data_IF_871152374126
#
_entry.id   IF_871152374126
#
_cell.length_a   1.000
_cell.length_b   1.000
_cell.length_c   1.000
_cell.angle_alpha   90.00
_cell.angle_beta   90.00
_cell.angle_gamma   90.00
#
_symmetry.space_group_name_H-M   'P 1'
#
loop_
_entity.id
_entity.type
_entity.pdbx_description
1 polymer ?
#
# COMPACT_ATOMS: atom_id res chain seq x y z
N UNK A 1 23.78 -18.39 -8.64
CA UNK A 1 22.76 -18.63 -8.01
C UNK A 1 22.66 -16.75 -7.73
N UNK A 2 22.01 -16.46 -8.59
CA UNK A 2 21.38 -14.88 -9.13
C UNK A 2 20.22 -14.61 -8.55
N UNK A 3 20.45 -13.61 -7.04
CA UNK A 3 19.27 -13.22 -6.42
C UNK A 3 19.96 -11.66 -7.16
N UNK A 4 18.39 -11.42 -7.49
CA UNK A 4 17.89 -9.84 -7.97
C UNK A 4 19.00 -9.07 -7.19
N UNK A 5 20.09 -8.14 -7.64
CA UNK A 5 20.87 -7.11 -7.18
C UNK A 5 20.52 -5.95 -6.64
N UNK A 6 19.10 -5.98 -6.56
CA UNK A 6 18.34 -4.39 -6.38
C UNK A 6 17.66 -4.79 -5.06
N UNK A 7 17.83 -6.03 -4.18
CA UNK A 7 17.24 -6.15 -2.75
C UNK A 7 18.53 -5.91 -2.01
N UNK A 8 18.61 -5.20 -1.15
CA UNK A 8 19.79 -5.08 -0.18
C UNK A 8 18.72 -5.66 1.04
N UNK A 9 19.63 -6.74 2.10
CA UNK A 9 19.18 -6.82 3.23
C UNK A 9 19.76 -6.12 4.32
N UNK A 10 19.01 -5.97 5.65
CA UNK A 10 19.43 -5.46 6.59
C UNK A 10 21.18 -5.65 7.12
N UNK A 11 22.06 -5.05 6.38
CA UNK A 11 23.35 -5.14 6.80
C UNK A 11 24.05 -3.93 6.90
N UNK A 12 23.37 -3.27 8.15
CA UNK A 12 23.85 -2.02 8.80
C UNK A 12 23.25 -0.60 8.10
N UNK A 13 22.59 -0.79 7.50
CA UNK A 13 22.24 0.80 6.82
C UNK A 13 20.38 0.36 6.57
N UNK A 14 19.26 -0.02 8.06
CA UNK A 14 17.82 0.09 7.65
C UNK A 14 17.75 0.64 9.30
N UNK A 15 16.63 1.04 9.23
CA UNK A 15 15.85 1.80 10.30
C UNK A 15 16.30 0.86 11.35
N UNK A 16 15.42 -0.51 11.53
CA UNK A 16 15.95 -1.64 12.33
C UNK A 16 16.91 -1.77 13.18
N UNK A 17 18.17 -1.85 12.11
CA UNK A 17 19.26 -2.20 12.79
C UNK A 17 19.70 -1.06 13.41
N UNK A 18 19.49 0.05 13.48
CA UNK A 18 19.77 1.46 13.85
C UNK A 18 18.98 1.79 15.22
N UNK A 19 17.64 1.94 15.04
CA UNK A 19 16.67 0.84 16.69
C UNK A 19 17.27 -0.13 17.46
N UNK A 20 17.70 -0.77 16.89
CA UNK A 20 18.70 -1.87 17.67
C UNK A 20 20.05 -1.48 18.12
N UNK A 21 20.65 -0.83 17.23
CA UNK A 21 22.03 -0.04 17.90
C UNK A 21 22.14 0.97 18.85
N UNK A 22 20.98 1.82 18.65
CA UNK A 22 20.40 2.43 19.50
C UNK A 22 19.47 2.31 21.37
N UNK A 23 19.32 0.72 20.88
CA UNK A 23 18.52 0.36 22.06
C UNK A 23 16.92 1.19 22.11
N UNK A 24 16.59 1.47 21.35
CA UNK A 24 15.06 1.58 20.99
C UNK A 24 14.40 0.84 21.00
N UNK A 25 13.12 0.30 21.47
CA UNK A 25 12.52 -1.06 21.09
C UNK A 25 11.32 -0.61 20.03
N UNK A 26 11.23 -1.58 19.75
CA UNK A 26 10.33 -1.74 17.97
C UNK A 26 9.90 -3.10 18.03
N UNK A 27 8.44 -3.14 16.95
CA UNK A 27 7.89 -4.42 16.66
C UNK A 27 8.11 -3.72 15.05
N UNK A 28 8.28 -5.31 14.35
CA UNK A 28 7.95 -5.20 13.11
C UNK A 28 6.98 -6.42 12.40
N UNK A 29 5.96 -6.02 11.88
CA UNK A 29 4.65 -6.76 11.18
C UNK A 29 5.29 -6.60 9.83
N UNK A 30 6.23 -7.32 9.38
CA UNK A 30 5.77 -7.96 7.83
C UNK A 30 6.96 -7.62 7.35
N UNK A 31 7.75 -6.32 7.81
CA UNK A 31 9.03 -5.74 6.69
C UNK A 31 9.79 -7.10 7.19
N UNK A 32 10.76 -7.47 5.99
CA UNK A 32 11.85 -8.13 5.77
C UNK A 32 11.08 -9.48 6.55
N UNK A 33 10.95 -10.03 7.73
CA UNK A 33 10.15 -11.22 8.07
C UNK A 33 9.38 -11.67 7.20
N UNK A 34 8.64 -11.23 5.95
CA UNK A 34 7.77 -12.02 5.08
C UNK A 34 8.29 -12.52 3.55
N UNK A 35 9.71 -11.98 3.70
CA UNK A 35 10.54 -12.32 2.84
C UNK A 35 11.34 -13.74 2.99
N UNK A 36 10.63 -14.82 1.98
CA UNK A 36 11.76 -16.61 2.06
C UNK A 36 13.20 -16.57 2.23
N UNK A 37 13.31 -15.75 2.73
CA UNK A 37 15.25 -15.74 3.43
C UNK A 37 15.15 -15.21 5.12
N UNK A 38 13.89 -15.54 5.93
CA UNK A 38 13.89 -15.30 7.60
C UNK A 38 15.52 -15.80 7.93
N UNK A 39 15.97 -16.96 7.50
CA UNK A 39 17.65 -17.18 7.74
C UNK A 39 18.74 -16.24 8.02
N UNK A 40 18.65 -15.29 7.14
CA UNK A 40 19.82 -14.18 6.83
C UNK A 40 19.48 -12.88 7.90
N UNK A 41 18.28 -12.99 8.52
CA UNK A 41 18.11 -11.79 9.51
C UNK A 41 18.85 -12.36 10.47
N UNK A 42 19.03 -11.32 11.32
CA UNK A 42 20.18 -11.39 12.93
C UNK A 42 19.44 -12.10 14.15
N UNK A 43 19.88 -12.57 14.77
CA UNK A 43 19.20 -13.00 15.74
C UNK A 43 18.84 -12.35 16.64
N UNK A 44 19.19 -10.74 16.79
CA UNK A 44 19.22 -10.28 17.61
C UNK A 44 17.52 -9.22 16.71
N UNK A 45 17.74 -8.95 15.68
CA UNK A 45 16.66 -8.58 14.98
C UNK A 45 14.78 -9.07 15.08
N UNK A 46 15.64 -11.15 15.05
CA UNK A 46 14.23 -11.31 15.43
C UNK A 46 13.66 -11.41 16.22
N UNK A 47 14.06 -10.98 17.29
CA UNK A 47 13.03 -11.10 18.78
C UNK A 47 11.92 -9.79 18.49
N UNK A 48 12.73 -8.44 17.61
CA UNK A 48 11.51 -7.69 17.73
C UNK A 48 10.64 -7.85 16.20
N UNK A 49 10.58 -9.01 15.67
CA UNK A 49 9.45 -9.20 14.36
C UNK A 49 8.54 -10.24 14.85
N UNK A 50 7.31 -9.95 14.22
CA UNK A 50 5.95 -10.63 14.77
C UNK A 50 6.16 -11.61 13.44
N UNK A 51 6.69 -12.89 14.22
CA UNK A 51 7.31 -14.09 13.29
C UNK A 51 5.65 -14.65 12.88
N UNK A 52 4.98 -14.43 13.35
CA UNK A 52 2.71 -15.18 13.08
C UNK A 52 2.00 -14.33 12.26
N UNK A 53 2.98 -13.01 11.96
CA UNK A 53 2.61 -12.59 11.19
C UNK A 53 2.49 -12.98 9.51
N UNK A 54 1.62 -12.83 8.46
CA UNK A 54 1.70 -13.51 7.37
C UNK A 54 2.34 -12.58 6.23
N UNK A 55 3.67 -13.63 5.27
CA UNK A 55 4.37 -13.15 4.39
C UNK A 55 3.46 -12.27 2.93
N UNK A 56 4.41 -11.96 2.31
CA UNK A 56 3.59 -11.17 1.20
C UNK A 56 2.34 -12.82 0.28
N UNK A 57 1.43 -12.76 0.58
CA UNK A 57 0.50 -13.45 -0.36
C UNK A 57 -0.88 -12.58 -0.54
N UNK A 58 -1.37 -12.54 -1.84
CA UNK A 58 -2.25 -12.06 -2.24
C UNK A 58 -3.53 -13.05 -2.05
N UNK A 59 -3.50 -13.90 -1.48
CA UNK A 59 -4.59 -14.77 -0.86
C UNK A 59 -5.10 -14.46 0.59
N UNK A 60 -3.96 -13.91 1.60
CA UNK A 60 -4.07 -13.25 3.25
C UNK A 60 -4.82 -11.77 2.62
N UNK A 61 -5.76 -11.32 3.23
CA UNK A 61 -6.35 -10.02 2.73
C UNK A 61 -5.67 -9.16 4.24
N UNK A 62 -5.16 -7.62 3.73
CA UNK A 62 -5.16 -6.62 5.01
C UNK A 62 -6.04 -6.70 6.04
N UNK A 63 -6.90 -7.03 6.02
CA UNK A 63 -7.77 -7.04 6.97
C UNK A 63 -7.66 -8.78 7.82
N UNK A 64 -6.83 -9.40 7.59
CA UNK A 64 -6.64 -10.69 8.11
C UNK A 64 -5.20 -10.14 9.22
N UNK A 65 -4.22 -9.63 8.32
CA UNK A 65 -3.41 -9.11 8.81
C UNK A 65 -3.15 -7.95 9.71
N UNK A 66 -4.00 -7.43 9.39
CA UNK A 66 -4.75 -6.01 10.45
C UNK A 66 -5.12 -6.79 11.85
N UNK A 67 -5.42 -7.55 12.05
CA UNK A 67 -6.54 -8.93 12.67
C UNK A 67 -5.29 -9.66 13.73
N UNK A 68 -4.34 -9.84 13.32
CA UNK A 68 -2.45 -10.44 14.20
C UNK A 68 -2.15 -9.41 14.75
N UNK A 69 -1.74 -8.21 13.86
CA UNK A 69 -1.54 -6.39 14.46
C UNK A 69 -2.18 -6.44 15.78
N UNK A 70 -3.73 -6.03 15.80
CA UNK A 70 -4.08 -5.57 16.18
C UNK A 70 -4.66 -7.11 18.06
N UNK A 71 -4.37 -8.22 17.64
CA UNK A 71 -4.51 -9.09 18.89
C UNK A 71 -3.04 -8.63 19.70
N UNK A 72 -2.18 -8.72 18.37
CA UNK A 72 -0.80 -8.04 19.33
C UNK A 72 -0.80 -6.66 20.10
N UNK A 73 -1.25 -6.02 19.51
CA UNK A 73 -0.93 -4.47 20.28
C UNK A 73 -1.68 -4.39 21.66
N UNK A 74 -3.08 -5.14 21.49
CA UNK A 74 -3.71 -5.32 22.88
C UNK A 74 -3.33 -6.37 23.63
N UNK A 75 -2.44 -7.06 23.31
CA UNK A 75 -1.42 -7.79 24.12
C UNK A 75 -0.54 -7.07 24.94
N UNK A 76 -0.48 -6.35 23.80
CA UNK A 76 0.95 -5.05 24.85
C UNK A 76 0.99 -4.03 25.22
N UNK A 77 -0.54 -3.45 25.08
CA UNK A 77 -1.24 -2.32 25.74
C UNK A 77 -0.94 -1.91 26.73
N UNK A 78 -0.25 -2.23 27.47
CA UNK A 78 0.54 -1.58 28.99
C UNK A 78 2.15 -1.17 28.43
N UNK A 79 2.69 -1.91 27.10
CA UNK A 79 4.29 -1.27 27.32
C UNK A 79 4.23 -2.12 25.65
N UNK A 80 3.80 -0.83 24.76
CA UNK A 80 4.21 -0.52 23.11
C UNK A 80 5.76 -0.32 23.25
N UNK A 81 6.14 -1.04 21.96
CA UNK A 81 7.75 -0.34 21.88
C UNK A 81 7.33 1.83 20.92
N UNK A 82 9.03 1.92 21.44
CA UNK A 82 8.39 3.05 21.13
C UNK A 82 8.37 3.22 19.09
N UNK A 83 8.38 2.17 18.35
CA UNK A 83 8.57 2.24 17.34
C UNK A 83 7.84 1.60 16.85
N UNK A 84 6.24 1.18 16.18
CA UNK A 84 5.80 -0.10 15.14
C UNK A 84 5.93 0.59 13.84
N UNK A 85 6.31 -0.96 13.23
CA UNK A 85 6.39 -0.84 11.69
C UNK A 85 5.35 -2.22 11.31
N UNK A 86 4.23 -1.38 10.44
CA UNK A 86 3.13 -2.63 10.66
C UNK A 86 3.08 -2.21 8.26
N UNK A 87 3.37 -3.41 7.76
CA UNK A 87 3.05 -3.57 6.16
C UNK A 87 1.70 -4.07 5.74
N UNK A 88 0.78 -3.92 5.20
CA UNK A 88 0.11 -3.90 4.64
C UNK A 88 -0.34 -4.22 2.76
N UNK A 89 -0.46 -4.63 2.40
CA UNK A 89 0.49 -5.19 0.87
C UNK A 89 -0.39 -5.08 0.30
N UNK A 90 -1.53 -4.83 0.28
CA UNK A 90 -2.92 -5.58 -0.98
C UNK A 90 -3.25 -4.28 -1.80
N UNK A 91 -2.46 -3.29 -1.60
CA UNK A 91 -2.35 -1.78 -2.29
C UNK A 91 -1.58 -2.23 -3.36
N UNK A 92 -0.84 -3.71 -3.36
CA UNK A 92 -0.22 -3.30 -4.49
C UNK A 92 -0.99 -4.39 -5.50
N UNK A 93 -2.37 -5.04 -4.96
CA UNK A 93 -3.26 -5.77 -5.89
C UNK A 93 -2.48 -7.07 -6.84
N UNK A 94 -3.79 -7.85 -7.18
CA UNK A 94 -3.54 -9.03 -8.23
C UNK A 94 -3.60 -8.32 -9.67
N UNK A 95 -3.88 -7.22 -9.43
CA UNK A 95 -4.11 -6.78 -10.80
C UNK A 95 -5.61 -7.53 -11.50
N UNK A 96 -5.48 -7.94 -12.82
CA UNK A 96 -6.69 -9.12 -13.22
C UNK A 96 -6.40 -10.46 -12.81
N UNK A 97 -5.50 -10.82 -12.48
CA UNK A 97 -5.64 -12.55 -12.23
C UNK A 97 -6.76 -13.05 -11.55
N UNK A 98 -6.82 -14.07 -12.64
CA UNK A 98 -8.30 -14.80 -13.00
C UNK A 98 -9.00 -15.22 -11.13
N UNK A 99 -9.93 -14.82 -10.81
CA UNK A 99 -10.50 -15.41 -9.27
C UNK A 99 -9.61 -15.04 -8.03
N UNK A 100 -8.86 -13.76 -8.29
CA UNK A 100 -8.26 -13.12 -7.07
C UNK A 100 -9.34 -12.04 -6.60
N UNK A 101 -9.50 -11.16 -5.36
CA UNK A 101 -10.31 -10.28 -5.15
C UNK A 101 -9.35 -8.79 -6.31
N UNK A 102 -10.86 -8.31 -6.98
CA UNK A 102 -10.74 -6.97 -7.71
C UNK A 102 -9.78 -6.11 -7.32
N UNK A 103 -8.89 -5.25 -7.85
CA UNK A 103 -8.40 -4.07 -7.59
C UNK A 103 -8.52 -3.34 -6.38
N UNK A 104 -10.07 -2.71 -6.66
CA UNK A 104 -11.16 -1.91 -6.31
C UNK A 104 -11.25 -2.92 -4.52
N UNK A 105 -10.93 -4.21 -4.80
CA UNK A 105 -11.62 -4.93 -3.47
C UNK A 105 -10.24 -4.89 -2.70
N UNK A 106 -9.20 -4.66 -2.94
CA UNK A 106 -7.58 -5.20 -2.36
C UNK A 106 -7.68 -3.63 -2.05
N UNK A 107 -7.41 -2.67 -2.59
CA UNK A 107 -7.56 -1.34 -1.79
C UNK A 107 -8.41 -0.59 -1.23
N UNK A 108 -9.95 -0.96 -1.29
CA UNK A 108 -10.84 -0.82 -0.23
C UNK A 108 -10.37 -1.83 1.44
N UNK A 109 -10.05 -3.24 1.02
CA UNK A 109 -9.82 -3.66 2.07
C UNK A 109 -8.44 -3.44 3.22
N UNK A 110 -7.13 -2.76 2.28
CA UNK A 110 -6.15 -1.94 2.83
C UNK A 110 -6.44 -1.07 3.63
N UNK A 111 -7.59 -0.09 2.82
CA UNK A 111 -7.91 1.34 3.87
C UNK A 111 -8.88 1.17 5.00
N UNK A 112 -9.52 -0.41 4.78
CA UNK A 112 -10.28 -0.50 5.73
C UNK A 112 -9.30 -1.43 7.09
N UNK A 113 -8.40 -1.98 6.60
CA UNK A 113 -7.62 -2.81 7.84
C UNK A 113 -6.81 -1.69 8.34
N UNK A 114 -6.02 -0.58 7.40
CA UNK A 114 -5.35 -0.08 8.28
C UNK A 114 -6.01 1.20 8.91
N UNK A 115 -7.55 1.51 8.94
CA UNK A 115 -8.16 2.43 10.01
C UNK A 115 -8.61 1.55 10.93
N UNK A 116 -8.78 -0.01 10.68
CA UNK A 116 -8.70 -0.76 11.91
C UNK A 116 -7.71 -1.08 12.68
N UNK A 117 -6.30 -0.90 12.82
CA UNK A 117 -5.34 -0.80 13.29
C UNK A 117 -5.23 0.46 13.90
N UNK A 118 -5.43 1.94 13.04
CA UNK A 118 -5.66 3.39 13.82
C UNK A 118 -6.54 2.78 14.92
N UNK A 119 -7.40 3.04 14.33
CA UNK A 119 -8.50 2.68 15.33
C UNK A 119 -8.33 2.08 16.73
N UNK A 120 -7.45 1.02 16.76
CA UNK A 120 -7.34 0.14 18.13
C UNK A 120 -6.37 1.29 18.73
N UNK A 121 -5.21 1.66 17.97
CA UNK A 121 -4.19 2.53 18.63
C UNK A 121 -4.59 4.14 19.19
N UNK A 122 -5.63 4.48 18.28
CA UNK A 122 -6.39 5.59 19.36
C UNK A 122 -7.34 5.20 20.22
N UNK A 123 -7.62 4.10 20.63
CA UNK A 123 -8.01 4.00 22.15
C UNK A 123 -6.85 3.40 23.31
N UNK A 124 -5.81 3.57 22.75
CA UNK A 124 -5.08 3.34 23.93
C UNK A 124 -4.45 4.31 24.53
N UNK A 125 -3.84 4.35 26.00
CA UNK A 125 -3.28 5.63 26.59
C UNK A 125 -2.20 6.03 26.09
N UNK A 126 -1.62 5.13 25.21
CA UNK A 126 -0.25 5.70 24.68
C UNK A 126 -1.16 6.64 23.39
N UNK A 127 -2.05 6.86 23.06
CA UNK A 127 -2.58 7.48 22.10
C UNK A 127 -1.76 9.20 21.84
N UNK A 128 -2.19 10.07 22.69
CA UNK A 128 -1.75 11.28 23.15
C UNK A 128 -0.20 11.02 22.68
N UNK A 129 0.11 10.43 22.86
CA UNK A 129 1.78 10.71 22.45
C UNK A 129 2.09 9.68 21.05
N UNK A 130 1.34 9.16 20.86
CA UNK A 130 1.44 8.72 19.10
C UNK A 130 1.52 9.33 17.66
N UNK A 131 2.30 9.13 16.83
CA UNK A 131 2.49 9.71 15.51
C UNK A 131 2.19 8.03 14.54
N UNK A 132 1.51 8.67 13.93
CA UNK A 132 1.05 7.88 12.94
C UNK A 132 1.46 8.62 11.43
N UNK A 133 2.71 7.51 10.83
CA UNK A 133 3.20 7.97 9.58
C UNK A 133 2.58 6.91 8.41
N UNK A 134 1.72 7.27 7.38
CA UNK A 134 1.14 6.22 6.01
C UNK A 134 2.00 6.31 5.01
N UNK A 135 2.52 5.65 3.84
CA UNK A 135 2.77 5.87 2.71
C UNK A 135 2.74 4.62 1.88
N UNK A 136 2.94 4.53 0.88
CA UNK A 136 3.20 3.37 0.24
C UNK A 136 4.67 3.24 0.18
N UNK A 137 5.49 1.36 -0.03
CA UNK A 137 6.58 0.89 -0.41
C UNK A 137 7.38 1.62 -1.17
N UNK A 138 6.71 1.65 -2.89
CA UNK A 138 6.74 1.91 -3.82
C UNK A 138 6.43 2.75 -4.99
N UNK A 139 6.87 3.45 -5.18
CA UNK A 139 5.65 4.58 -6.30
C UNK A 139 6.72 4.11 -7.62
N UNK A 140 6.97 2.81 -8.13
CA UNK A 140 7.72 2.78 -8.95
C UNK A 140 7.06 2.79 -10.06
N UNK A 141 5.77 2.40 -10.29
CA UNK A 141 4.81 2.03 -11.59
C UNK A 141 3.78 2.78 -11.60
N UNK A 142 3.26 3.80 -10.78
CA UNK A 142 2.15 4.55 -11.23
C UNK A 142 2.64 5.51 -12.18
N UNK A 143 1.33 5.67 -13.34
CA UNK A 143 1.33 7.04 -14.23
C UNK A 143 0.93 7.60 -13.47
N UNK A 144 1.78 8.89 -13.43
CA UNK A 144 1.75 10.04 -12.81
C UNK A 144 2.08 11.15 -14.16
N UNK A 145 1.51 12.20 -14.24
CA UNK A 145 1.70 13.27 -15.69
C UNK A 145 2.88 14.04 -15.38
N UNK A 146 3.34 13.91 -13.58
CA UNK A 146 4.16 15.23 -12.74
C UNK A 146 5.49 14.17 -12.79
N UNK A 147 5.67 13.26 -11.95
CA UNK A 147 6.58 12.66 -11.77
C UNK A 147 5.63 10.87 -10.99
N UNK A 148 6.64 10.12 -11.95
CA UNK A 148 5.96 8.57 -11.99
C UNK A 148 6.52 7.92 -10.14
N UNK A 149 7.71 8.64 -9.06
CA UNK A 149 7.76 8.34 -8.15
C UNK A 149 7.30 9.26 -6.97
N UNK A 150 5.86 10.27 -7.45
CA UNK A 150 4.96 10.43 -6.69
C UNK A 150 4.14 9.93 -6.13
N UNK A 151 4.08 9.52 -4.54
CA UNK A 151 3.68 8.84 -3.95
C UNK A 151 2.71 9.79 -2.87
N UNK A 152 1.63 9.43 -2.32
CA UNK A 152 0.62 9.58 -1.25
C UNK A 152 1.55 9.50 0.13
N UNK A 153 1.65 10.67 1.26
CA UNK A 153 2.06 10.16 2.86
C UNK A 153 0.51 10.55 3.25
N UNK A 154 0.27 10.20 4.52
CA UNK A 154 -0.74 10.68 5.82
C UNK A 154 -0.03 10.53 6.97
N UNK A 155 -0.06 11.97 7.64
CA UNK A 155 -0.06 12.15 9.27
C UNK A 155 -0.43 11.99 10.55
N UNK A 156 -0.61 11.09 10.60
CA UNK A 156 -1.90 11.08 11.95
C UNK A 156 -1.77 10.93 13.30
N UNK A 157 -2.55 11.42 13.75
CA UNK A 157 -2.24 11.35 15.10
C UNK A 157 -2.31 12.83 16.20
N UNK A 158 -2.46 12.81 18.04
CA UNK A 158 -2.95 13.92 18.47
C UNK A 158 -2.52 15.12 18.01
N UNK A 159 -1.05 15.28 17.67
CA UNK A 159 -0.63 16.46 17.49
C UNK A 159 -0.66 16.70 15.95
N UNK A 160 -1.53 16.26 15.28
CA UNK A 160 -1.37 16.42 13.64
C UNK A 160 -2.75 17.09 13.32
N UNK A 161 -2.48 18.13 12.77
CA UNK A 161 -3.96 18.82 12.19
C UNK A 161 -4.11 18.24 10.91
N UNK A 162 -5.79 18.10 11.14
CA UNK A 162 -6.76 17.61 10.77
C UNK A 162 -7.32 18.15 9.61
N UNK A 163 -7.41 17.71 8.17
CA UNK A 163 -7.58 18.33 7.26
C UNK A 163 -6.80 19.24 6.24
N UNK A 164 -5.15 19.16 6.65
CA UNK A 164 -4.26 19.97 6.15
C UNK A 164 -3.53 19.40 5.29
N UNK A 165 -3.62 20.03 4.08
CA UNK A 165 -2.31 19.84 2.96
C UNK A 165 -1.45 20.56 3.16
N UNK A 166 -0.29 19.68 3.44
CA UNK A 166 1.38 19.86 3.26
C UNK A 166 1.39 19.82 1.59
N UNK A 167 2.09 20.84 1.33
CA UNK A 167 2.60 21.15 -0.32
C UNK A 167 3.79 21.38 -0.35
N UNK A 168 4.78 21.30 0.64
CA UNK A 168 6.13 21.11 0.85
C UNK A 168 6.62 19.79 -0.32
N UNK A 169 7.87 20.17 -1.06
CA UNK A 169 8.06 19.14 -1.92
C UNK A 169 9.09 18.21 -0.69
N UNK A 170 8.15 16.56 -0.16
CA UNK A 170 8.90 16.13 0.88
C UNK A 170 9.11 14.51 0.08
N UNK A 171 10.03 13.66 0.46
CA UNK A 171 10.09 12.06 0.37
C UNK A 171 10.22 11.38 1.24
N UNK A 172 10.16 10.18 1.07
CA UNK A 172 10.25 9.43 2.18
C UNK A 172 11.28 9.55 2.73
N UNK A 173 12.59 9.66 2.49
CA UNK A 173 13.58 10.44 3.52
C UNK A 173 13.23 11.20 4.21
N UNK A 174 12.30 12.27 4.46
CA UNK A 174 11.69 12.99 5.35
C UNK A 174 11.13 12.45 6.08
N UNK A 175 10.15 11.25 5.72
CA UNK A 175 9.60 10.76 6.94
C UNK A 175 10.81 9.71 8.12
N UNK A 176 11.55 9.34 6.98
CA UNK A 176 12.73 8.21 7.91
C UNK A 176 13.24 9.15 8.80
N UNK A 177 13.50 10.76 8.64
CA UNK A 177 14.36 11.83 9.36
C UNK A 177 13.36 12.06 10.48
N UNK A 178 12.22 12.16 10.62
CA UNK A 178 10.92 12.29 11.45
C UNK A 178 10.81 11.42 12.29
N UNK A 179 10.90 10.12 11.98
CA UNK A 179 11.05 8.81 12.48
C UNK A 179 12.14 8.66 13.84
N UNK A 180 13.36 8.92 12.94
CA UNK A 180 14.89 9.13 13.90
C UNK A 180 14.36 10.55 14.23
N UNK A 181 14.01 11.64 14.73
CA UNK A 181 13.62 12.44 15.56
C UNK A 181 12.63 12.28 16.32
N UNK A 182 11.60 12.05 16.31
CA UNK A 182 10.85 11.75 16.75
C UNK A 182 11.15 9.81 18.19
N UNK A 183 12.10 9.04 17.61
CA UNK A 183 12.73 7.85 18.15
C UNK A 183 14.04 8.57 19.10
N UNK A 184 14.17 9.73 18.97
CA UNK A 184 15.57 10.34 19.61
C UNK A 184 16.73 9.54 18.99
N UNK A 185 17.25 9.39 18.05
CA UNK A 185 18.56 8.75 17.24
C UNK A 185 18.99 9.44 15.96
N UNK A 186 20.09 9.49 15.89
CA UNK A 186 20.65 10.29 14.90
C UNK A 186 20.48 9.37 13.46
N UNK A 187 20.74 10.77 12.34
CA UNK A 187 20.85 9.95 10.86
C UNK A 187 21.30 8.62 10.68
N UNK A 188 21.18 7.64 9.94
CA UNK A 188 21.76 6.61 9.62
C UNK A 188 22.69 6.96 8.26
N UNK A 189 22.34 7.92 7.71
CA UNK A 189 23.41 8.49 6.82
C UNK A 189 23.27 9.86 6.45
N UNK A 190 24.32 10.98 5.19
CA UNK A 190 23.95 11.68 5.04
C UNK A 190 22.97 12.83 4.24
N UNK A 191 22.43 11.29 3.82
CA UNK A 191 20.82 11.94 3.25
C UNK A 191 19.54 12.10 4.30
N UNK A 192 19.33 11.72 5.25
CA UNK A 192 18.58 11.55 6.28
C UNK A 192 18.70 12.88 7.01
N UNK A 193 20.21 12.93 7.60
CA UNK A 193 20.85 14.06 7.86
C UNK A 193 21.09 15.60 7.22
N UNK A 194 20.77 15.29 6.39
CA UNK A 194 19.99 16.64 5.39
C UNK A 194 18.38 16.84 4.97
N UNK A 195 17.83 15.52 5.11
CA UNK A 195 16.35 15.51 5.12
C UNK A 195 15.71 16.56 6.16
N UNK A 196 14.40 16.92 6.41
CA UNK A 196 13.64 17.98 6.78
C UNK A 196 12.99 16.70 7.58
N UNK A 197 13.21 17.15 9.19
CA UNK A 197 11.83 16.83 10.12
C UNK A 197 10.25 17.47 10.09
N UNK A 198 9.15 16.78 9.93
CA UNK A 198 8.38 17.16 8.98
C UNK A 198 7.74 18.37 10.56
N UNK A 199 7.64 19.51 9.98
CA UNK A 199 7.59 20.77 10.93
C UNK A 199 5.93 21.43 11.00
N UNK A 200 5.73 21.74 9.27
CA UNK A 200 4.27 22.33 8.96
C UNK A 200 3.25 21.54 9.33
N UNK A 201 3.12 20.36 9.93
CA UNK A 201 1.92 19.87 10.51
C UNK A 201 1.39 19.86 11.47
N UNK A 202 2.15 20.36 12.50
CA UNK A 202 1.58 19.68 14.28
C UNK A 202 0.45 21.51 14.93
N UNK A 203 -0.42 20.69 15.53
CA UNK A 203 -1.03 21.88 16.74
C UNK A 203 -0.96 21.72 17.54
N UNK A 204 -0.76 22.76 18.38
CA UNK A 204 -0.23 23.52 20.36
C UNK A 204 -0.67 22.66 20.91
N UNK A 205 -2.11 22.36 20.59
CA UNK A 205 -2.66 21.17 21.74
C UNK A 205 -3.50 19.75 21.22
N UNK A 206 -3.13 18.65 21.89
CA UNK A 206 -3.51 17.40 20.89
C UNK A 206 -4.95 16.77 21.25
N UNK A 207 -5.38 16.84 20.42
CA UNK A 207 -6.82 16.24 19.93
C UNK A 207 -6.85 14.72 20.00
N UNK A 208 -7.25 13.98 21.20
CA UNK A 208 -6.78 12.73 21.30
C UNK A 208 -8.04 12.39 21.20
N UNK A 209 -8.81 12.03 20.38
CA UNK A 209 -10.39 11.82 19.79
C UNK A 209 -9.85 10.66 19.38
N UNK A 210 -10.78 9.36 20.09
CA UNK A 210 -10.10 8.13 19.07
C UNK A 210 -10.87 8.00 17.45
N UNK A 211 -9.70 7.62 16.69
CA UNK A 211 -9.86 7.80 14.83
C UNK A 211 -11.11 6.22 14.86
N UNK A 212 -12.33 7.11 14.41
CA UNK A 212 -13.36 6.56 13.83
C UNK A 212 -13.14 5.20 13.08
N UNK A 213 -13.50 4.06 12.80
CA UNK A 213 -13.21 3.16 11.27
C UNK A 213 -14.58 3.33 10.82
N UNK A 214 -14.57 3.94 9.18
CA UNK A 214 -15.95 3.82 8.76
C UNK A 214 -16.16 2.90 7.70
N UNK A 215 -17.12 2.48 7.41
CA UNK A 215 -17.76 1.65 7.13
C UNK A 215 -17.03 1.53 5.54
N UNK A 216 -16.82 0.34 5.16
CA UNK A 216 -16.35 0.21 3.58
C UNK A 216 -17.04 0.12 2.78
N UNK A 217 -17.34 1.17 1.49
CA UNK A 217 -18.20 1.46 0.47
C UNK A 217 -18.15 0.89 -0.81
N UNK A 218 -16.50 0.02 -0.63
CA UNK A 218 -16.70 -0.80 -2.16
C UNK A 218 -17.07 -2.03 -1.49
N UNK A 219 -17.66 -2.77 -2.73
CA UNK A 219 -18.15 -4.31 -2.62
C UNK A 219 -17.36 -4.81 -2.53
N UNK A 220 -17.07 -5.78 -1.91
CA UNK A 220 -16.19 -6.94 -1.69
C UNK A 220 -16.72 -7.62 -3.26
N UNK A 221 -15.46 -8.32 -4.30
CA UNK A 221 -15.87 -8.46 -5.57
C UNK A 221 -14.00 -9.31 -5.74
N UNK A 222 -14.29 -10.29 -6.98
CA UNK A 222 -13.28 -11.14 -7.87
C UNK A 222 -13.36 -11.19 -9.00
N UNK A 223 -11.90 -11.05 -9.43
CA UNK A 223 -11.71 -10.87 -11.10
C UNK A 223 -12.55 -12.06 -11.52
N UNK A 224 -13.20 -11.85 -12.77
CA UNK A 224 -13.46 -13.24 -13.50
C UNK A 224 -12.58 -14.24 -14.41
N UNK A 225 -13.16 -15.45 -14.41
CA UNK A 225 -12.04 -16.49 -14.68
C UNK A 225 -11.96 -18.16 -13.78
N UNK A 226 -11.46 -18.68 -13.92
CA UNK A 226 -11.60 -19.96 -12.66
C UNK A 226 -10.85 -19.94 -12.01
N UNK A 227 -11.58 -20.55 -10.66
CA UNK A 227 -10.94 -20.65 -9.39
C UNK A 227 -10.57 -21.97 -9.36
N UNK A 228 -9.28 -21.88 -8.33
CA UNK A 228 -8.63 -23.28 -7.94
C UNK A 228 -9.84 -23.36 -6.91
N UNK A 229 -10.54 -24.68 -6.40
CA UNK A 229 -11.54 -24.90 -5.63
C UNK A 229 -11.13 -24.62 -3.96
N UNK A 230 -9.69 -24.77 -3.80
CA UNK A 230 -9.68 -23.69 -2.43
C UNK A 230 -9.09 -22.21 -2.31
N UNK A 231 -9.60 -21.74 -3.40
CA UNK A 231 -9.41 -20.47 -3.66
C UNK A 231 -10.36 -19.57 -2.11
N UNK A 232 -9.79 -18.45 -1.93
CA UNK A 232 -10.62 -18.08 -0.57
C UNK A 232 -11.80 -17.02 -1.27
N UNK A 233 -11.19 -16.68 -2.45
CA UNK A 233 -12.44 -15.72 -2.94
C UNK A 233 -13.96 -16.71 -3.86
N UNK A 234 -13.40 -17.63 -4.26
CA UNK A 234 -14.12 -18.70 -5.03
C UNK A 234 -15.98 -18.07 -5.41
N UNK A 235 -15.85 -18.00 -3.75
CA UNK A 235 -17.26 -17.60 -3.51
C UNK A 235 -17.73 -16.31 -3.37
N UNK A 236 -16.91 -15.11 -4.08
CA UNK A 236 -17.09 -13.47 -4.17
C UNK A 236 -18.20 -13.41 -5.37
N UNK A 237 -18.97 -12.65 -5.66
CA UNK A 237 -19.26 -11.85 -6.57
C UNK A 237 -18.15 -11.32 -7.46
N UNK A 238 -18.27 -11.96 -9.16
CA UNK A 238 -17.43 -11.67 -9.84
C UNK A 238 -17.99 -9.86 -10.18
N UNK A 239 -16.55 -9.64 -10.18
CA UNK A 239 -16.18 -8.07 -10.66
C UNK A 239 -16.60 -7.79 -11.91
N UNK A 240 -17.47 -6.89 -12.47
CA UNK A 240 -17.99 -6.70 -14.09
C UNK A 240 -16.81 -5.74 -14.34
N UNK A 241 -15.66 -6.53 -14.83
CA UNK A 241 -14.95 -5.34 -15.94
C UNK A 241 -15.40 -5.60 -17.14
N UNK A 242 -15.01 -4.06 -17.68
CA UNK A 242 -15.65 -3.64 -19.00
C UNK A 242 -14.53 -4.06 -20.57
N UNK A 243 -15.18 -5.02 -21.23
CA UNK A 243 -14.58 -5.66 -22.19
C UNK A 243 -13.62 -6.77 -22.02
N UNK A 244 -13.81 -7.44 -21.06
CA UNK A 244 -13.78 -8.97 -20.51
C UNK A 244 -15.33 -9.67 -21.21
N UNK A 245 -15.22 -10.86 -21.78
CA UNK A 245 -16.08 -11.25 -22.13
C UNK A 245 -17.46 -11.19 -21.89
N UNK A 246 -18.42 -10.71 -22.63
CA UNK A 246 -19.69 -10.17 -22.32
C UNK A 246 -20.69 -9.54 -21.00
N UNK A 247 -19.55 -8.21 -20.86
CA UNK A 247 -20.52 -7.77 -19.41
C UNK A 247 -21.38 -6.85 -19.85
N UNK A 248 -22.63 -6.55 -19.85
CA UNK A 248 -23.18 -5.59 -20.64
C UNK A 248 -22.96 -3.85 -19.77
N UNK A 249 -22.83 -2.78 -20.55
CA UNK A 249 -22.36 -1.89 -20.08
C UNK A 249 -23.10 -1.27 -19.31
N UNK A 250 -24.10 -1.29 -18.65
CA UNK A 250 -25.49 -0.81 -18.31
C UNK A 250 -24.98 -1.10 -16.51
N UNK A 251 -24.26 -1.29 -15.90
CA UNK A 251 -24.32 -1.46 -14.25
C UNK A 251 -23.04 -0.55 -13.90
N UNK A 252 -22.20 -0.26 -14.18
CA UNK A 252 -21.18 0.51 -13.86
C UNK A 252 -21.12 1.95 -12.77
N UNK A 253 -20.46 2.24 -11.69
CA UNK A 253 -20.67 3.00 -10.82
C UNK A 253 -20.41 4.49 -11.73
N UNK A 254 -20.66 5.55 -11.07
CA UNK A 254 -20.64 7.27 -11.46
C UNK A 254 -19.48 7.55 -12.24
N UNK A 255 -19.45 8.15 -13.41
CA UNK A 255 -18.17 8.80 -13.99
C UNK A 255 -16.89 9.25 -12.78
N UNK A 256 -17.44 9.87 -11.69
CA UNK A 256 -16.26 9.84 -10.96
C UNK A 256 -15.23 8.74 -10.18
N UNK A 257 -15.73 7.72 -10.06
CA UNK A 257 -15.62 6.83 -9.37
C UNK A 257 -14.50 5.57 -10.04
N UNK A 258 -14.65 5.70 -11.63
CA UNK A 258 -13.88 4.86 -12.49
C UNK A 258 -12.49 5.31 -12.55
N UNK A 259 -11.91 4.42 -11.88
CA UNK A 259 -10.03 4.78 -12.46
C UNK A 259 -9.70 3.56 -13.17
N UNK A 260 -8.67 3.44 -13.58
CA UNK A 260 -8.41 2.01 -14.60
C UNK A 260 -7.64 1.81 -14.12
N UNK A 261 -7.72 0.56 -14.20
CA UNK A 261 -6.71 -0.56 -13.01
C UNK A 261 -5.89 -1.23 -13.81
N UNK A 262 -5.63 -1.00 -15.08
CA UNK A 262 -4.70 -1.30 -16.03
C UNK A 262 -3.88 -0.67 -16.45
N UNK A 263 -2.93 -1.03 -16.32
CA UNK A 263 -1.31 -0.28 -16.29
C UNK A 263 -0.88 -0.39 -18.06
N UNK A 264 -0.92 0.87 -18.22
CA UNK A 264 -0.49 0.46 -20.43
C UNK A 264 1.13 0.68 -20.29
N UNK A 265 1.27 -0.43 -21.13
CA UNK A 265 2.60 -0.86 -21.60
C UNK A 265 3.02 -0.23 -23.02
N UNK A 266 3.03 1.31 -23.16
CA UNK A 266 2.88 2.03 -23.43
C UNK A 266 3.72 3.58 -23.56
N UNK A 267 4.72 3.46 -24.06
CA UNK A 267 5.73 5.18 -23.43
C UNK A 267 4.99 6.16 -23.39
N UNK A 268 5.28 7.02 -22.34
CA UNK A 268 5.07 8.79 -22.12
C UNK A 268 4.04 9.16 -22.18
N UNK A 269 3.72 9.65 -23.00
CA UNK A 269 2.55 11.04 -23.31
C UNK A 269 1.49 10.11 -23.61
N UNK A 270 1.58 8.88 -24.69
CA UNK A 270 0.44 8.07 -25.00
C UNK A 270 -0.11 7.95 -23.69
N UNK A 271 0.16 6.75 -22.70
CA UNK A 271 0.12 5.90 -21.31
C UNK A 271 -1.06 7.54 -20.59
N UNK A 272 0.04 8.35 -20.17
CA UNK A 272 -0.68 9.67 -19.79
C UNK A 272 -2.23 10.07 -20.60
N UNK A 273 -2.31 10.60 -21.44
CA UNK A 273 -3.32 10.63 -22.74
C UNK A 273 -4.47 9.48 -22.45
N UNK A 274 -4.29 8.22 -22.20
CA UNK A 274 -5.05 7.21 -22.67
C UNK A 274 -5.40 7.20 -20.75
N UNK A 275 -4.95 6.90 -19.69
CA UNK A 275 -5.17 7.09 -18.63
C UNK A 275 -5.86 8.32 -18.40
N UNK A 276 -5.94 9.32 -18.82
CA UNK A 276 -6.61 10.20 -18.56
C UNK A 276 -8.13 10.53 -19.11
N UNK A 277 -7.97 9.64 -20.15
CA UNK A 277 -9.35 9.38 -21.19
C UNK A 277 -10.28 8.51 -20.43
N UNK A 278 -9.18 7.42 -19.93
CA UNK A 278 -10.09 6.44 -19.18
C UNK A 278 -10.17 6.74 -17.89
N UNK A 279 -9.93 7.67 -17.27
CA UNK A 279 -10.24 8.08 -15.92
C UNK A 279 -11.87 9.22 -16.17
N UNK A 280 -12.46 9.34 -17.30
CA UNK A 280 -13.62 10.03 -17.87
C UNK A 280 -15.07 9.08 -17.47
N UNK A 281 -14.35 7.66 -16.98
CA UNK A 281 -15.95 7.07 -17.02
C UNK A 281 -16.02 5.41 -17.58
N UNK A 282 -16.29 4.80 -17.68
CA UNK A 282 -16.67 3.56 -18.17
C UNK A 282 -16.83 3.65 -20.01
N UNK A 283 -17.16 4.57 -20.19
CA UNK A 283 -17.66 4.44 -21.36
C UNK A 283 -16.48 5.31 -22.43
N UNK A 284 -15.44 5.90 -21.99
CA UNK A 284 -14.43 6.36 -22.69
C UNK A 284 -13.00 5.42 -22.27
N UNK A 285 -13.14 4.42 -20.77
CA UNK A 285 -12.75 3.35 -20.87
C UNK A 285 -12.54 2.35 -22.35
N UNK A 286 -13.83 1.97 -22.42
CA UNK A 286 -14.49 1.33 -23.49
C UNK A 286 -13.89 1.47 -24.65
N UNK A 287 -13.84 2.98 -24.97
CA UNK A 287 -13.31 3.63 -26.57
C UNK A 287 -12.10 3.24 -26.11
N UNK A 288 -11.09 3.83 -25.10
CA UNK A 288 -9.50 3.34 -24.89
C UNK A 288 -9.50 1.99 -25.28
N UNK A 289 -10.02 0.73 -24.78
CA UNK A 289 -9.48 -0.39 -25.33
C UNK A 289 -9.91 -0.70 -26.56
N UNK A 290 -11.53 -0.04 -27.08
CA UNK A 290 -11.42 -0.57 -28.85
C UNK A 290 -9.99 0.05 -29.88
N UNK A 291 -9.51 1.52 -28.86
CA UNK A 291 -8.59 1.67 -29.70
C UNK A 291 -6.99 1.03 -29.49
N UNK A 292 -7.36 1.00 -28.07
CA UNK A 292 -5.46 -0.27 -27.88
C UNK A 292 -5.86 -1.56 -29.13
N UNK A 293 -6.92 -1.84 -29.18
CA UNK A 293 -7.21 -2.99 -29.79
C UNK A 293 -7.18 -2.80 -31.13
N UNK A 294 -7.40 -2.26 -31.96
CA UNK A 294 -6.98 -1.35 -32.89
C UNK A 294 -5.77 -1.10 -33.55
N UNK A 295 -4.66 -0.70 -32.57
CA UNK A 295 -3.38 -0.26 -32.69
C UNK A 295 -2.93 -1.59 -32.78
N UNK A 296 -3.10 -2.70 -31.68
CA UNK A 296 -2.52 -4.02 -31.37
C UNK A 296 -2.49 -4.82 -32.63
N UNK A 297 -3.28 -4.52 -33.11
CA UNK A 297 -3.84 -4.97 -34.56
C UNK A 297 -3.31 -4.15 -35.95
N UNK A 298 -2.95 -3.22 -35.61
CA UNK A 298 -2.10 -2.38 -36.21
C UNK A 298 -0.39 -2.67 -36.57
N UNK A 299 -0.32 -3.06 -35.13
CA UNK A 299 1.27 -3.02 -34.86
C UNK A 299 1.59 -4.75 -35.00
N UNK A 300 0.41 -5.45 -35.19
CA UNK A 300 0.73 -6.79 -35.54
C UNK A 300 1.64 -7.72 -34.10
N UNK A 301 0.97 -6.86 -33.00
CA UNK A 301 1.18 -7.31 -31.51
C UNK A 301 0.04 -7.90 -30.58
N UNK A 302 -0.02 -8.63 -29.96
CA UNK A 302 -1.29 -9.09 -29.43
C UNK A 302 -1.36 -8.25 -28.19
N UNK A 303 -2.94 -7.78 -27.48
CA UNK A 303 -3.29 -6.34 -26.70
C UNK A 303 -2.81 -6.36 -25.41
N UNK A 304 -2.39 -8.11 -24.89
CA UNK A 304 -2.07 -7.97 -23.69
C UNK A 304 -0.20 -7.40 -23.24
N UNK A 305 0.38 -7.21 -24.95
CA UNK A 305 1.49 -6.25 -25.13
C UNK A 305 1.45 -5.19 -24.55
N UNK A 306 -0.17 -4.64 -24.89
CA UNK A 306 -0.17 -2.73 -24.15
C UNK A 306 -0.69 -2.62 -23.12
N UNK A 307 -1.58 -3.78 -22.47
CA UNK A 307 -2.27 -3.46 -21.43
C UNK A 307 -1.08 -4.68 -20.46
N UNK A 308 -1.10 -4.06 -19.17
CA UNK A 308 -0.41 -5.05 -17.50
C UNK A 308 -1.84 -5.60 -17.25
N UNK A 309 -1.47 -6.87 -17.08
CA UNK A 309 -2.67 -7.55 -15.97
C UNK A 309 -2.88 -8.65 -17.32
N UNK A 310 -3.42 -8.45 -18.67
CA UNK A 310 -4.63 -9.49 -19.34
C UNK A 310 -3.43 -10.87 -20.08
N UNK A 311 -2.25 -10.75 -19.34
CA UNK A 311 -1.40 -11.99 -19.90
C UNK A 311 -0.88 -12.88 -18.43
N UNK A 312 -1.50 -14.24 -18.54
CA UNK A 312 -1.04 -15.28 -18.17
C UNK A 312 0.35 -15.20 -18.12
N UNK A 313 1.10 -15.04 -17.25
CA UNK A 313 2.55 -15.36 -16.43
C UNK A 313 2.54 -14.60 -15.20
#
# INVERSE_FOLDING_TARGET
HWSNPWITYPARLFLFNDLLAHHVSFEDFGEFAARNKIGNISPALRAHLAMDYPAWDRLVLDTQRASIADRWIRAHAKHLPRVIYIWLPDDHTAGRAACMASPDSYVANNDYATAEVIHTLSKLPEWKHTLVLLTEDDAQSGADHINAHRTFAVALGPWVRSGVLDTQHLSQVDLLRTIEAVAGIPPMSQWDANAHVLGGIWRATPDAAPAPVLPMQTAMLRNPGHCAADSPFRHWPVDPVPGADHIAWNALPPARSYTPTALLKISGPEQLRQEWLASKGPVAYAALLRRLNTMAAKQQRPLDSLIAGDGGD
#
